data_IF_208801457979
#
_entry.id   IF_208801457979
#
_cell.length_a   1.000
_cell.length_b   1.000
_cell.length_c   1.000
_cell.angle_alpha   90.00
_cell.angle_beta   90.00
_cell.angle_gamma   90.00
#
_symmetry.space_group_name_H-M   'P 1'
#
loop_
_entity.id
_entity.type
_entity.pdbx_description
1 polymer ?
#
# COMPACT_ATOMS: atom_id res chain seq x y z
N UNK A 1 -14.62 -7.68 -5.21
CA UNK A 1 -14.76 -5.87 -5.15
C UNK A 1 -15.13 -5.27 -3.59
N UNK A 2 -16.00 -6.00 -2.68
CA UNK A 2 -16.19 -5.25 -0.98
C UNK A 2 -15.16 -5.79 -0.32
N UNK A 3 -14.16 -6.65 -0.39
CA UNK A 3 -13.01 -7.17 0.32
C UNK A 3 -12.15 -6.49 -0.14
N UNK A 4 -11.82 -6.15 -1.24
CA UNK A 4 -10.65 -5.32 -2.04
C UNK A 4 -10.21 -4.19 -1.37
N UNK A 5 -11.84 -3.45 -1.33
CA UNK A 5 -12.02 -2.31 -0.96
C UNK A 5 -11.72 -2.04 0.42
N UNK A 6 -12.32 -3.30 1.44
CA UNK A 6 -11.32 -3.15 3.00
C UNK A 6 -10.84 -2.68 2.77
N UNK A 7 -9.79 -3.97 2.35
CA UNK A 7 -8.11 -3.70 2.23
C UNK A 7 -7.46 -2.75 1.60
N UNK A 8 -8.07 -1.76 0.74
CA UNK A 8 -7.34 -0.50 0.36
C UNK A 8 -8.11 -0.05 1.27
N UNK A 9 -8.93 0.68 2.04
CA UNK A 9 -9.36 1.53 2.80
C UNK A 9 -9.18 1.69 4.42
N UNK A 10 -9.14 0.23 4.73
CA UNK A 10 -9.07 -0.14 6.21
C UNK A 10 -8.30 -1.58 6.54
N UNK A 11 -6.65 -1.36 5.92
CA UNK A 11 -6.34 -2.58 6.07
C UNK A 11 -5.63 -2.60 7.39
N UNK A 12 -5.71 -4.34 7.85
CA UNK A 12 -5.12 -4.25 9.13
C UNK A 12 -3.99 -4.16 9.84
N UNK A 13 -2.90 -3.29 8.66
CA UNK A 13 -2.12 -2.81 9.07
C UNK A 13 -1.96 -1.68 8.54
N UNK A 14 -2.38 -0.82 9.32
CA UNK A 14 -2.58 1.14 8.62
C UNK A 14 -0.81 1.34 8.15
N UNK A 15 0.04 1.32 8.88
CA UNK A 15 1.19 1.76 8.62
C UNK A 15 2.58 0.35 8.98
N UNK A 16 2.98 -0.35 7.59
CA UNK A 16 3.43 -1.36 8.02
C UNK A 16 4.89 -1.35 6.76
N UNK A 17 5.03 -0.59 5.57
CA UNK A 17 6.07 -1.13 5.20
C UNK A 17 7.47 -0.01 5.83
N UNK A 18 7.95 -0.85 6.62
CA UNK A 18 9.26 -0.32 6.82
C UNK A 18 10.24 -0.50 6.32
N UNK A 19 11.25 0.29 5.67
CA UNK A 19 12.39 0.59 4.83
C UNK A 19 13.55 1.49 4.91
N UNK A 20 14.65 0.69 4.82
CA UNK A 20 15.86 1.61 5.05
C UNK A 20 16.47 2.01 3.52
N UNK A 21 16.70 3.07 3.60
CA UNK A 21 17.47 3.86 2.23
C UNK A 21 18.72 3.32 2.31
N UNK A 22 19.41 2.44 1.40
CA UNK A 22 20.60 1.73 1.49
C UNK A 22 21.92 2.97 0.21
N UNK A 23 21.17 3.87 0.11
CA UNK A 23 22.07 4.94 -0.49
C UNK A 23 20.95 6.11 -0.85
N UNK A 24 21.55 7.24 -0.78
CA UNK A 24 20.95 8.58 -0.95
C UNK A 24 19.62 8.40 -2.30
N UNK A 25 18.01 8.81 -1.92
CA UNK A 25 17.03 8.45 -2.30
C UNK A 25 16.64 9.55 -2.44
N UNK A 26 16.48 10.56 -4.03
CA UNK A 26 15.46 11.48 -4.15
C UNK A 26 14.12 11.08 -4.79
N UNK A 27 12.92 11.28 -3.61
CA UNK A 27 11.63 10.68 -3.55
C UNK A 27 10.68 12.13 -3.38
N UNK A 28 9.97 12.07 -4.75
CA UNK A 28 8.90 13.67 -4.75
C UNK A 28 8.86 14.88 -4.01
N UNK A 29 9.92 14.92 -4.12
CA UNK A 29 10.49 16.68 -3.76
C UNK A 29 11.49 16.27 -2.65
N UNK A 30 11.64 15.17 -1.98
CA UNK A 30 12.54 15.04 -0.52
C UNK A 30 13.70 14.16 -0.66
N UNK A 31 14.95 14.89 -0.63
CA UNK A 31 16.00 13.87 -0.37
C UNK A 31 16.08 12.89 0.68
N UNK A 32 16.51 11.27 1.05
CA UNK A 32 16.26 10.57 1.82
C UNK A 32 17.82 9.88 1.62
N UNK A 33 18.61 10.21 3.13
CA UNK A 33 19.46 9.18 3.56
C UNK A 33 20.04 8.40 3.66
N UNK A 34 20.80 7.56 3.45
CA UNK A 34 21.11 6.14 3.82
C UNK A 34 20.83 5.95 5.68
N UNK A 35 20.16 4.72 5.68
CA UNK A 35 19.92 4.68 7.19
C UNK A 35 19.00 5.07 8.26
N UNK A 36 17.98 6.21 6.95
CA UNK A 36 16.88 6.21 7.39
C UNK A 36 15.86 5.65 7.27
N UNK A 37 14.47 5.57 8.00
CA UNK A 37 13.59 4.86 8.07
C UNK A 37 12.09 4.93 7.82
N UNK A 38 11.65 4.80 6.07
CA UNK A 38 10.99 5.35 5.59
C UNK A 38 9.76 4.29 6.03
N UNK A 39 8.88 5.09 6.32
CA UNK A 39 7.50 3.98 6.46
C UNK A 39 6.19 4.58 5.35
N UNK A 40 5.47 3.68 4.45
CA UNK A 40 4.76 3.33 3.82
C UNK A 40 3.15 3.18 4.51
N UNK A 41 2.77 4.29 4.52
CA UNK A 41 1.30 4.19 5.03
C UNK A 41 0.33 3.09 3.88
N UNK A 42 -0.23 1.93 4.45
CA UNK A 42 -0.73 1.68 3.36
C UNK A 42 -2.06 2.11 3.38
N UNK A 43 -2.95 2.14 4.49
CA UNK A 43 -4.25 3.10 4.57
C UNK A 43 -4.42 4.41 3.79
N UNK A 44 -2.69 4.92 4.12
CA UNK A 44 -2.79 6.61 3.55
C UNK A 44 -2.97 6.39 1.55
N UNK A 45 -1.89 5.24 1.52
CA UNK A 45 -1.48 4.79 -0.14
C UNK A 45 -3.38 4.62 -0.08
N UNK A 46 -4.07 3.51 0.04
CA UNK A 46 -5.27 3.44 -0.16
C UNK A 46 -6.05 4.63 0.05
N UNK A 47 -6.24 5.46 0.48
CA UNK A 47 -7.31 6.80 0.73
C UNK A 47 -6.83 7.95 0.15
N UNK A 48 -5.44 7.94 -0.56
CA UNK A 48 -5.50 9.14 -1.32
C UNK A 48 -6.17 9.94 -2.54
N UNK A 49 -6.62 11.09 -2.41
CA UNK A 49 -7.75 11.34 -3.27
C UNK A 49 -6.71 11.71 -4.85
N UNK A 50 -5.32 12.38 -4.66
CA UNK A 50 -5.20 12.29 -5.86
C UNK A 50 -4.65 11.16 -6.76
N UNK A 51 -5.57 9.81 -6.12
CA UNK A 51 -4.75 8.75 -7.18
C UNK A 51 -6.47 8.31 -7.66
N UNK A 52 -7.06 8.72 -6.94
CA UNK A 52 -8.72 8.08 -7.15
C UNK A 52 -9.40 8.56 -8.51
N UNK A 53 -10.19 8.01 -9.30
CA UNK A 53 -11.26 8.20 -10.13
C UNK A 53 -12.37 8.85 -9.24
N UNK A 54 -13.08 9.60 -9.60
CA UNK A 54 -14.23 9.88 -9.09
C UNK A 54 -15.28 8.96 -8.52
N UNK A 55 -15.79 7.67 -9.78
CA UNK A 55 -16.07 6.57 -9.69
C UNK A 55 -15.74 5.37 -9.22
N UNK A 56 -15.76 4.58 -8.29
CA UNK A 56 -15.32 3.21 -8.21
C UNK A 56 -15.03 2.34 -9.79
N UNK A 57 -16.10 2.64 -10.29
CA UNK A 57 -16.23 1.74 -11.35
C UNK A 57 -14.88 2.53 -12.83
N UNK A 58 -14.55 3.08 -12.51
CA UNK A 58 -13.68 3.67 -13.47
C UNK A 58 -12.69 3.42 -13.36
N UNK A 59 -12.03 2.65 -12.08
CA UNK A 59 -11.08 2.55 -11.71
C UNK A 59 -10.67 0.81 -12.55
N UNK A 60 -9.85 1.00 -13.37
CA UNK A 60 -8.99 0.19 -14.02
C UNK A 60 -8.21 -0.96 -13.29
N UNK A 61 -7.41 -0.61 -12.04
CA UNK A 61 -6.66 -1.01 -11.59
C UNK A 61 -7.19 -2.42 -11.17
N UNK A 62 -7.99 -3.24 -11.39
CA UNK A 62 -8.57 -4.28 -10.84
C UNK A 62 -8.72 -4.71 -9.32
N UNK A 63 -8.70 -3.37 -7.97
CA UNK A 63 -9.06 -4.12 -6.93
C UNK A 63 -7.50 -3.90 -6.23
N UNK A 64 -6.55 -3.19 -7.10
CA UNK A 64 -5.11 -3.22 -6.39
C UNK A 64 -5.28 -2.33 -4.58
N UNK A 65 -4.52 -2.64 -4.12
CA UNK A 65 -4.43 -2.60 -2.11
C UNK A 65 -3.04 -3.07 -1.97
N UNK A 66 -2.87 -2.42 -0.67
CA UNK A 66 -1.38 -2.11 0.02
C UNK A 66 -1.97 -3.67 1.34
N UNK A 67 -3.11 -3.93 1.46
CA UNK A 67 -3.49 -4.48 2.53
C UNK A 67 -2.49 -6.51 2.73
N UNK A 68 -2.32 -6.39 1.76
CA UNK A 68 -0.90 -7.30 1.85
C UNK A 68 0.55 -7.01 1.42
N UNK A 69 0.76 -5.97 1.73
CA UNK A 69 1.62 -5.17 1.02
C UNK A 69 2.11 -5.49 -0.21
N UNK A 70 3.40 -5.44 -0.92
CA UNK A 70 4.00 -5.15 -2.19
C UNK A 70 5.52 -5.79 -2.00
N UNK A 71 5.59 -6.27 -3.36
CA UNK A 71 6.86 -6.64 -3.75
C UNK A 71 7.51 -7.93 -3.20
N UNK A 72 8.91 -7.64 -2.86
CA UNK A 72 9.42 -8.80 -2.25
C UNK A 72 9.39 -9.46 -0.82
N UNK A 73 8.56 -8.76 -0.19
CA UNK A 73 7.88 -9.08 1.35
C UNK A 73 6.39 -8.91 1.44
N UNK A 74 5.62 -8.92 -0.16
CA UNK A 74 4.28 -8.91 -0.09
C UNK A 74 4.25 -10.06 0.85
N UNK A 75 2.82 -10.05 1.81
CA UNK A 75 2.25 -11.24 2.21
C UNK A 75 2.25 -12.64 1.67
N UNK A 76 3.01 -13.69 2.34
CA UNK A 76 2.80 -14.86 1.44
C UNK A 76 1.51 -15.56 1.66
N UNK A 77 1.02 -14.96 2.62
CA UNK A 77 -0.28 -16.01 2.83
C UNK A 77 -1.86 -15.12 2.73
N UNK A 78 -1.52 -14.51 1.50
CA UNK A 78 -2.48 -13.35 0.87
C UNK A 78 -3.90 -14.42 0.97
N UNK A 79 -3.85 -15.00 0.05
CA UNK A 79 -4.76 -16.63 -0.41
C UNK A 79 -5.40 -16.83 0.58
N UNK A 80 -4.99 -17.74 1.30
CA UNK A 80 -5.60 -18.25 2.49
C UNK A 80 -6.28 -17.08 3.43
N UNK A 81 -6.14 -16.02 3.97
CA UNK A 81 -6.14 -14.98 4.30
C UNK A 81 -7.93 -14.24 3.47
N UNK A 82 -7.58 -14.01 2.04
CA UNK A 82 -8.44 -13.60 1.53
C UNK A 82 -9.87 -14.98 1.20
N UNK A 83 -9.04 -16.43 1.74
CA UNK A 83 -10.31 -17.11 1.87
C UNK A 83 -11.19 -17.74 3.09
N UNK A 84 -10.50 -17.16 4.29
CA UNK A 84 -11.36 -16.92 5.58
C UNK A 84 -12.19 -15.67 5.52
N UNK A 85 -11.80 -14.48 4.97
CA UNK A 85 -12.26 -13.06 5.07
C UNK A 85 -13.93 -13.39 5.12
#
# INVERSE_FOLDING_TARGET
>A
EALAEVLRTDPSMANYGPYFATRPVHFHGTWIQPAELVLVSYAGAGSDPAGLPAHADERSDGGAHLGFGAGEHRCPAADPALLIA
#
